data_IF_145072262105
#
_entry.id   IF_145072262105
#
_cell.length_a   1.000
_cell.length_b   1.000
_cell.length_c   1.000
_cell.angle_alpha   90.00
_cell.angle_beta   90.00
_cell.angle_gamma   90.00
#
_symmetry.space_group_name_H-M   'P 1'
#
loop_
_entity.id
_entity.type
_entity.pdbx_description
1 polymer ?
#
# COMPACT_ATOMS: atom_id res chain seq x y z
N UNK A 1 -30.28 23.10 42.57
CA UNK A 1 -28.87 22.62 42.71
C UNK A 1 -27.78 23.94 43.23
N UNK A 2 -27.24 24.34 44.56
CA UNK A 2 -25.93 24.54 44.58
C UNK A 2 -25.51 26.01 44.02
N UNK A 3 -24.25 26.75 44.23
CA UNK A 3 -24.33 27.07 45.62
C UNK A 3 -23.94 28.60 46.09
N UNK A 4 -23.80 28.88 47.10
CA UNK A 4 -23.11 30.72 47.33
C UNK A 4 -22.05 30.12 48.61
N UNK A 5 -21.55 31.71 48.44
CA UNK A 5 -21.32 32.12 49.35
C UNK A 5 -19.28 31.98 49.39
N UNK A 6 -18.49 33.20 49.56
CA UNK A 6 -17.37 33.61 49.61
C UNK A 6 -16.67 33.48 50.98
N UNK A 7 -15.49 34.55 51.59
CA UNK A 7 -13.96 34.01 51.51
C UNK A 7 -12.65 34.51 52.50
N UNK A 8 -11.96 34.42 52.57
CA UNK A 8 -10.87 34.50 53.15
C UNK A 8 -10.32 33.81 54.77
N UNK A 9 -8.66 34.43 54.99
CA UNK A 9 -8.35 34.62 55.81
C UNK A 9 -6.85 32.86 55.73
N UNK A 10 -5.59 33.01 56.78
CA UNK A 10 -5.55 34.08 56.87
C UNK A 10 -3.30 32.89 57.17
N UNK A 11 -2.44 33.92 57.05
CA UNK A 11 -1.35 33.48 58.50
C UNK A 11 -0.12 32.81 57.68
N UNK A 12 1.24 32.94 57.97
CA UNK A 12 2.14 33.67 58.58
C UNK A 12 3.30 32.74 58.94
N UNK A 13 4.56 33.11 58.09
CA UNK A 13 5.75 33.69 58.80
C UNK A 13 6.21 33.28 59.90
N UNK A 14 7.56 33.13 60.38
CA UNK A 14 8.86 33.98 60.04
C UNK A 14 10.09 33.37 59.95
N UNK A 15 11.02 34.61 59.31
CA UNK A 15 12.53 33.78 59.14
C UNK A 15 13.14 33.75 61.03
N UNK A 16 14.06 34.66 60.90
CA UNK A 16 14.45 35.99 60.51
C UNK A 16 16.47 36.14 60.56
N UNK A 17 16.45 37.67 60.24
CA UNK A 17 17.62 37.82 60.49
C UNK A 17 19.68 37.26 59.75
N UNK A 18 20.09 38.63 59.37
CA UNK A 18 20.77 39.91 59.87
C UNK A 18 22.34 40.26 58.88
N UNK A 19 22.61 40.73 58.04
CA UNK A 19 22.65 42.23 57.97
C UNK A 19 24.37 42.76 57.75
N UNK A 20 24.52 43.48 56.95
CA UNK A 20 25.65 44.52 56.72
C UNK A 20 27.24 43.90 56.64
N UNK A 21 27.83 44.53 55.13
CA UNK A 21 28.98 45.47 54.71
C UNK A 21 29.75 45.14 55.72
N UNK A 22 31.02 44.85 55.19
CA UNK A 22 32.59 45.90 54.86
C UNK A 22 33.43 45.48 53.92
N UNK A 23 34.04 46.68 53.80
CA UNK A 23 34.86 47.35 52.37
C UNK A 23 36.63 46.63 52.42
N UNK A 24 37.16 46.59 51.53
CA UNK A 24 38.01 46.88 50.86
C UNK A 24 39.43 47.23 51.83
N UNK A 25 40.42 46.81 51.94
CA UNK A 25 41.71 47.48 51.88
C UNK A 25 42.84 46.49 51.60
N UNK A 26 43.36 46.21 50.35
CA UNK A 26 45.07 47.33 50.31
C UNK A 26 46.40 47.02 50.61
N UNK A 27 47.24 47.09 50.07
CA UNK A 27 48.92 47.15 49.66
C UNK A 27 49.37 45.65 50.07
N UNK A 28 50.21 45.03 49.32
CA UNK A 28 51.44 46.10 48.60
C UNK A 28 52.75 44.88 48.80
N UNK A 29 53.78 45.16 47.78
CA UNK A 29 55.34 45.08 47.92
C UNK A 29 55.99 44.04 46.49
N UNK A 30 56.60 44.94 45.63
CA UNK A 30 57.25 44.43 45.07
C UNK A 30 57.82 43.14 44.70
N UNK A 31 58.80 42.63 43.57
CA UNK A 31 59.86 43.61 42.43
C UNK A 31 60.47 42.77 41.59
N UNK A 32 60.63 43.33 40.22
CA UNK A 32 61.53 42.98 39.53
C UNK A 32 61.66 41.60 38.79
N UNK A 33 62.03 41.25 37.12
CA UNK A 33 62.75 42.37 36.56
C UNK A 33 62.44 41.97 35.00
N UNK A 34 62.51 43.00 34.10
CA UNK A 34 63.24 43.68 32.66
C UNK A 34 64.48 42.19 32.56
N UNK A 35 64.31 41.74 31.26
CA UNK A 35 63.57 42.58 29.79
C UNK A 35 64.69 42.44 28.62
N UNK A 36 64.32 42.71 27.59
CA UNK A 36 64.81 42.70 25.77
C UNK A 36 65.13 41.34 25.29
N UNK A 37 65.05 41.44 24.03
CA UNK A 37 65.22 42.59 22.76
C UNK A 37 63.97 41.50 22.32
N UNK A 38 63.28 42.28 21.04
CA UNK A 38 62.99 42.04 19.27
C UNK A 38 63.62 41.23 18.37
N UNK A 39 63.86 41.00 17.23
CA UNK A 39 62.69 40.63 16.52
C UNK A 39 63.08 40.43 15.22
N UNK A 40 62.40 40.24 14.00
CA UNK A 40 62.41 40.65 12.43
C UNK A 40 62.62 39.51 11.89
N UNK A 41 61.27 39.44 11.22
CA UNK A 41 60.83 39.10 9.62
C UNK A 41 61.04 37.82 8.89
N UNK A 42 60.46 37.07 8.00
CA UNK A 42 60.82 36.49 6.58
C UNK A 42 61.24 37.51 5.45
N UNK A 43 62.34 37.22 4.81
CA UNK A 43 61.40 36.51 3.80
C UNK A 43 62.42 34.74 2.94
N UNK A 44 61.98 34.32 2.07
CA UNK A 44 60.68 34.34 0.92
C UNK A 44 61.88 33.16 -0.66
N UNK A 45 61.15 32.57 -0.71
CA UNK A 45 60.77 31.13 -1.96
C UNK A 45 61.68 31.65 -3.48
N UNK A 46 61.52 30.04 -3.82
CA UNK A 46 62.06 29.93 -5.18
C UNK A 46 63.15 29.66 -5.46
N UNK A 47 63.75 28.54 -6.01
CA UNK A 47 63.36 28.14 -7.19
C UNK A 47 63.62 26.53 -8.06
N UNK A 48 62.65 26.08 -9.42
CA UNK A 48 63.37 25.11 -9.97
C UNK A 48 63.24 23.68 -9.00
N UNK A 49 62.08 22.94 -9.40
CA UNK A 49 61.53 22.18 -10.83
C UNK A 49 62.32 20.95 -12.04
N UNK A 50 62.24 20.15 -12.12
CA UNK A 50 61.96 19.29 -13.51
C UNK A 50 63.05 18.21 -13.08
N UNK A 51 63.22 16.84 -14.26
CA UNK A 51 63.32 16.10 -15.31
C UNK A 51 64.26 15.02 -14.50
N UNK A 52 64.36 13.99 -14.57
CA UNK A 52 63.33 13.22 -15.96
C UNK A 52 63.23 11.65 -15.05
N UNK A 53 61.95 10.76 -16.04
CA UNK A 53 62.10 9.36 -16.17
C UNK A 53 61.83 8.58 -17.28
N UNK A 54 62.60 7.27 -17.18
CA UNK A 54 62.53 6.36 -18.36
C UNK A 54 61.90 5.03 -18.04
N UNK A 55 61.28 4.76 -18.82
CA UNK A 55 60.11 3.48 -18.91
C UNK A 55 60.84 2.41 -19.34
N UNK A 56 60.84 0.98 -19.30
CA UNK A 56 60.42 -0.04 -20.31
C UNK A 56 62.15 -0.91 -19.60
N UNK A 57 62.19 -2.09 -20.27
CA UNK A 57 60.79 -2.96 -19.78
C UNK A 57 61.74 -4.46 -19.66
N UNK A 58 61.18 -5.81 -19.42
CA UNK A 58 61.34 -7.17 -18.93
C UNK A 58 62.07 -7.64 -20.32
N UNK A 59 63.13 -8.60 -19.65
CA UNK A 59 62.87 -10.29 -19.84
C UNK A 59 64.04 -11.04 -19.05
N UNK A 60 63.47 -12.39 -18.64
CA UNK A 60 64.02 -13.53 -18.18
C UNK A 60 64.56 -14.22 -19.59
N UNK A 61 64.81 -15.57 -19.07
CA UNK A 61 65.98 -16.72 -18.22
C UNK A 61 67.36 -16.60 -18.80
N UNK A 62 68.40 -17.68 -18.08
CA UNK A 62 68.21 -17.83 -16.74
C UNK A 62 68.58 -19.38 -16.82
N UNK A 63 69.27 -20.07 -15.94
CA UNK A 63 69.69 -21.79 -15.75
C UNK A 63 70.33 -22.33 -16.57
N UNK A 64 72.00 -22.21 -16.60
CA UNK A 64 72.56 -22.96 -15.66
C UNK A 64 72.83 -24.43 -16.18
N UNK A 65 74.23 -25.24 -16.58
CA UNK A 65 74.51 -26.41 -16.13
C UNK A 65 76.09 -26.35 -16.67
N UNK A 66 76.33 -27.15 -16.15
CA UNK A 66 78.43 -27.23 -16.02
C UNK A 66 78.71 -28.59 -16.73
N UNK A 67 80.20 -28.57 -17.20
CA UNK A 67 80.95 -29.42 -16.88
C UNK A 67 82.55 -29.15 -16.66
N UNK A 68 83.52 -29.21 -15.78
CA UNK A 68 84.55 -30.24 -15.61
C UNK A 68 86.16 -30.11 -16.68
N UNK A 69 86.56 -28.71 -16.78
CA UNK A 69 87.88 -29.47 -16.92
C UNK A 69 89.18 -29.79 -18.00
N UNK A 70 90.65 -30.49 -17.88
CA UNK A 70 91.51 -28.95 -17.77
C UNK A 70 92.24 -29.33 -18.75
N UNK A 71 93.12 -27.84 -19.15
CA UNK A 71 95.01 -27.74 -19.02
C UNK A 71 95.22 -26.75 -19.17
N UNK A 72 96.62 -26.45 -19.26
CA UNK A 72 97.55 -25.99 -18.49
C UNK A 72 98.01 -24.42 -19.66
N UNK A 73 98.52 -23.66 -19.24
CA UNK A 73 99.62 -22.71 -19.53
C UNK A 73 99.35 -21.23 -18.70
N UNK A 74 100.32 -21.10 -17.81
CA UNK A 74 101.46 -20.64 -17.35
C UNK A 74 102.26 -20.06 -18.83
N UNK A 75 102.57 -18.83 -18.59
CA UNK A 75 103.72 -18.04 -18.54
C UNK A 75 104.40 -17.09 -17.75
N UNK A 76 105.25 -17.81 -17.13
CA UNK A 76 106.16 -17.99 -15.58
C UNK A 76 107.19 -16.24 -16.25
N UNK A 77 107.08 -15.22 -15.18
CA UNK A 77 107.87 -14.08 -15.36
C UNK A 77 109.33 -14.76 -15.19
N UNK A 78 110.42 -14.25 -16.07
CA UNK A 78 111.76 -14.17 -15.97
C UNK A 78 112.63 -13.11 -16.04
N UNK A 79 113.36 -12.90 -15.12
CA UNK A 79 114.60 -12.11 -15.32
C UNK A 79 115.63 -13.73 -15.57
N UNK A 80 116.49 -13.35 -16.47
CA UNK A 80 117.33 -14.64 -16.58
C UNK A 80 118.64 -13.71 -15.74
N UNK A 81 119.03 -15.74 -14.89
CA UNK A 81 120.05 -14.87 -14.42
C UNK A 81 120.80 -15.73 -15.02
N UNK A 82 122.38 -15.09 -15.28
CA UNK A 82 123.36 -15.39 -15.96
C UNK A 82 124.59 -15.36 -15.24
N UNK A 83 125.11 -16.04 -14.37
CA UNK A 83 126.44 -16.10 -13.64
C UNK A 83 127.15 -17.67 -14.93
N UNK A 84 128.18 -17.18 -15.51
CA UNK A 84 128.54 -17.83 -16.10
C UNK A 84 130.10 -17.99 -15.97
N UNK A 85 130.12 -19.19 -14.84
CA UNK A 85 131.54 -19.88 -14.65
C UNK A 85 132.01 -20.46 -15.80
N UNK A 86 132.94 -19.56 -16.11
CA UNK A 86 133.59 -20.45 -17.27
C UNK A 86 134.88 -20.41 -17.16
N UNK A 87 135.65 -21.36 -16.56
CA UNK A 87 137.30 -21.79 -16.46
C UNK A 87 137.12 -23.06 -17.82
N UNK A 88 138.14 -23.25 -18.15
CA UNK A 88 139.48 -22.62 -18.65
C UNK A 88 139.97 -22.20 -19.62
N UNK A 89 140.99 -21.10 -19.39
CA UNK A 89 142.01 -21.41 -20.65
C UNK A 89 143.24 -21.36 -20.51
N UNK A 90 143.88 -22.28 -20.91
CA UNK A 90 145.11 -23.06 -20.89
C UNK A 90 146.71 -22.38 -21.23
N UNK A 91 147.22 -21.39 -20.78
CA UNK A 91 148.58 -21.24 -21.09
C UNK A 91 149.88 -21.58 -20.06
N UNK A 92 150.59 -22.32 -19.84
CA UNK A 92 151.33 -22.60 -20.64
C UNK A 92 152.32 -21.44 -21.07
N UNK A 93 153.04 -21.32 -20.33
CA UNK A 93 154.30 -22.00 -20.17
C UNK A 93 155.24 -21.74 -18.66
N UNK A 94 155.40 -22.77 -18.21
CA UNK A 94 157.00 -23.22 -18.32
C UNK A 94 157.82 -22.34 -18.07
N UNK A 95 158.49 -22.48 -16.56
CA UNK A 95 159.57 -20.92 -16.08
C UNK A 95 160.20 -20.94 -14.75
N UNK A 96 160.69 -22.63 -14.23
CA UNK A 96 161.36 -22.49 -13.33
C UNK A 96 163.04 -22.63 -13.57
N UNK A 97 163.35 -22.72 -13.23
CA UNK A 97 164.14 -21.68 -12.29
C UNK A 97 166.16 -21.55 -12.28
N UNK A 98 166.10 -20.79 -11.34
CA UNK A 98 167.80 -20.15 -10.86
C UNK A 98 167.49 -18.82 -9.75
N UNK A 99 168.05 -18.91 -8.68
CA UNK A 99 168.92 -18.90 -8.05
C UNK A 99 170.15 -19.17 -8.08
N UNK A 100 171.19 -17.44 -8.01
CA UNK A 100 172.55 -17.90 -7.37
C UNK A 100 172.65 -15.76 -7.19
N UNK A 101 173.10 -15.57 -6.73
CA UNK A 101 173.92 -15.48 -5.34
C UNK A 101 175.29 -14.81 -6.75
N UNK A 102 175.89 -14.30 -6.37
CA UNK A 102 176.67 -13.67 -5.26
C UNK A 102 177.96 -12.49 -6.17
N UNK A 103 177.88 -11.22 -5.57
CA UNK A 103 179.39 -10.88 -5.41
C UNK A 103 179.07 -9.55 -4.48
N UNK A 104 180.09 -9.86 -3.05
CA UNK A 104 180.88 -8.40 -2.38
C UNK A 104 180.33 -7.38 -2.07
N UNK A 105 180.16 -7.14 -0.78
CA UNK A 105 180.34 -6.39 0.16
C UNK A 105 181.62 -7.13 1.06
N UNK A 106 182.47 -6.32 1.35
CA UNK A 106 184.27 -7.43 1.78
C UNK A 106 183.80 -8.00 2.97
N UNK A 107 183.85 -9.19 2.98
CA UNK A 107 184.60 -9.95 4.12
C UNK A 107 183.34 -10.44 5.14
N UNK A 108 182.83 -11.99 5.40
CA UNK A 108 182.09 -12.48 6.56
C UNK A 108 180.29 -12.17 6.47
N UNK A 109 180.00 -13.11 5.84
CA UNK A 109 178.39 -13.10 6.19
C UNK A 109 178.25 -14.81 5.01
N UNK A 110 178.30 -15.68 5.89
CA UNK A 110 177.99 -17.28 5.18
C UNK A 110 176.98 -17.74 6.51
N UNK A 111 176.87 -17.99 7.37
CA UNK A 111 175.64 -18.64 8.44
C UNK A 111 173.91 -17.98 7.53
N UNK A 112 173.78 -16.80 7.45
CA UNK A 112 172.30 -16.18 6.86
C UNK A 112 171.71 -17.24 5.99
N UNK A 113 172.29 -17.69 4.69
CA UNK A 113 171.76 -18.11 3.41
C UNK A 113 171.46 -19.38 3.38
N UNK A 114 171.69 -20.91 4.29
CA UNK A 114 170.63 -22.08 4.12
C UNK A 114 169.98 -22.03 4.46
N UNK A 115 169.78 -20.78 5.97
CA UNK A 115 168.53 -20.97 6.62
C UNK A 115 167.37 -20.87 5.68
N UNK A 116 167.40 -19.77 4.75
CA UNK A 116 166.83 -19.33 3.93
C UNK A 116 165.45 -20.06 3.08
N UNK A 117 166.33 -21.19 2.38
CA UNK A 117 165.30 -21.76 1.43
C UNK A 117 164.98 -23.20 1.83
N UNK A 118 165.58 -23.82 3.36
CA UNK A 118 164.51 -24.87 3.98
C UNK A 118 163.13 -24.23 4.14
N UNK A 119 163.05 -23.23 5.21
CA UNK A 119 162.01 -22.30 5.19
C UNK A 119 161.63 -22.14 3.94
N UNK A 120 161.45 -22.16 2.58
CA UNK A 120 160.78 -21.09 1.69
C UNK A 120 160.26 -22.78 0.71
N UNK A 121 161.18 -23.98 1.20
CA UNK A 121 159.92 -25.26 0.32
C UNK A 121 158.79 -25.43 1.44
N UNK A 122 159.38 -25.61 2.95
CA UNK A 122 158.25 -25.63 3.48
C UNK A 122 156.95 -24.72 3.89
N UNK A 123 157.23 -23.89 3.37
CA UNK A 123 156.23 -22.35 3.21
C UNK A 123 155.35 -22.85 2.40
N UNK A 124 155.78 -23.44 0.57
CA UNK A 124 155.13 -24.06 -0.37
C UNK A 124 154.56 -25.31 0.02
N UNK A 125 154.66 -26.16 0.98
CA UNK A 125 153.81 -27.29 1.28
C UNK A 125 152.71 -26.83 2.37
N UNK A 126 152.97 -25.61 3.43
CA UNK A 126 151.72 -24.88 3.92
C UNK A 126 151.20 -24.58 2.74
N UNK A 127 151.45 -23.67 2.24
CA UNK A 127 150.78 -22.54 1.21
C UNK A 127 149.77 -23.57 0.61
N UNK A 128 150.23 -24.79 0.19
CA UNK A 128 149.32 -26.24 -1.02
C UNK A 128 148.18 -26.24 0.54
N UNK A 129 148.75 -26.78 1.75
CA UNK A 129 147.93 -27.37 2.88
C UNK A 129 146.82 -26.15 3.38
N UNK A 130 147.26 -25.31 3.19
CA UNK A 130 146.57 -24.02 3.57
C UNK A 130 145.47 -23.52 2.79
N UNK A 131 145.75 -23.58 1.21
CA UNK A 131 144.93 -23.84 0.04
C UNK A 131 143.79 -24.66 -0.09
N UNK A 132 144.14 -26.21 0.18
CA UNK A 132 143.29 -27.26 0.53
C UNK A 132 142.38 -26.66 1.42
N UNK A 133 143.00 -26.80 2.53
CA UNK A 133 142.07 -25.81 3.91
C UNK A 133 140.94 -25.41 2.99
N UNK A 134 141.62 -24.08 2.96
CA UNK A 134 140.99 -22.98 2.29
C UNK A 134 139.57 -23.27 1.07
N UNK A 135 139.81 -24.35 0.29
CA UNK A 135 139.04 -24.86 -0.84
C UNK A 135 137.92 -25.71 -0.02
N UNK A 136 138.12 -26.56 1.28
CA UNK A 136 137.35 -27.16 2.02
C UNK A 136 136.65 -26.46 2.71
N UNK A 137 137.12 -25.55 3.24
CA UNK A 137 136.20 -23.90 3.69
C UNK A 137 135.23 -23.36 3.41
N UNK A 138 135.63 -23.00 2.01
CA UNK A 138 134.84 -22.36 1.16
C UNK A 138 133.68 -23.45 0.65
N UNK A 139 133.93 -24.16 0.76
CA UNK A 139 132.93 -25.93 0.05
C UNK A 139 131.52 -25.69 0.90
N UNK A 140 132.51 -25.92 2.21
CA UNK A 140 131.52 -25.83 3.04
C UNK A 140 130.40 -24.90 3.79
N UNK A 141 131.50 -23.31 3.83
CA UNK A 141 130.29 -22.08 3.76
C UNK A 141 129.37 -21.83 2.69
N UNK A 142 129.70 -22.42 1.26
CA UNK A 142 129.41 -22.19 0.32
C UNK A 142 127.34 -23.25 0.85
N UNK A 143 127.64 -24.78 1.36
CA UNK A 143 126.51 -25.48 1.26
C UNK A 143 126.07 -24.81 2.61
N UNK A 144 126.95 -24.10 3.62
CA UNK A 144 125.58 -23.16 4.60
C UNK A 144 125.12 -22.31 4.04
N UNK A 145 125.62 -21.52 2.67
CA UNK A 145 124.93 -20.45 1.96
C UNK A 145 124.04 -20.88 1.30
N UNK A 146 123.87 -22.02 0.40
CA UNK A 146 122.52 -22.95 0.30
C UNK A 146 121.46 -23.11 0.49
N UNK A 147 122.26 -23.83 2.27
CA UNK A 147 120.76 -24.51 3.12
C UNK A 147 120.42 -22.70 4.08
N UNK A 148 121.02 -21.60 3.94
CA UNK A 148 120.23 -20.04 4.70
C UNK A 148 119.46 -20.44 3.49
N UNK A 149 119.97 -20.11 1.79
CA UNK A 149 118.91 -19.98 0.70
C UNK A 149 117.71 -20.45 0.95
N UNK A 150 117.62 -21.86 1.49
CA UNK A 150 116.43 -22.81 0.85
C UNK A 150 116.25 -22.57 2.70
N UNK A 151 116.57 -22.17 3.53
CA UNK A 151 115.60 -21.77 5.09
C UNK A 151 115.17 -20.19 4.44
N UNK A 152 115.52 -19.01 3.75
CA UNK A 152 114.94 -17.97 3.69
C UNK A 152 114.08 -17.94 2.67
N UNK A 153 114.37 -19.51 1.59
CA UNK A 153 112.76 -19.50 0.64
C UNK A 153 111.50 -20.37 1.51
N UNK A 154 111.85 -21.22 2.63
CA UNK A 154 110.87 -21.95 3.40
C UNK A 154 110.13 -20.48 4.10
N UNK A 155 110.86 -19.67 4.77
CA UNK A 155 110.14 -18.42 5.46
C UNK A 155 109.63 -17.47 4.82
N UNK A 156 110.27 -17.52 3.66
CA UNK A 156 109.35 -16.44 2.69
C UNK A 156 107.82 -16.70 2.67
N UNK A 157 107.89 -18.10 1.76
CA UNK A 157 106.66 -19.43 1.80
C UNK A 157 105.76 -19.37 3.02
N UNK A 158 106.29 -19.45 4.16
CA UNK A 158 105.68 -19.50 5.43
C UNK A 158 104.84 -18.08 5.99
N UNK A 159 105.73 -16.80 5.69
CA UNK A 159 105.61 -15.23 5.82
C UNK A 159 104.16 -15.05 4.80
N UNK A 160 104.19 -16.00 3.34
CA UNK A 160 103.23 -15.63 2.36
C UNK A 160 101.91 -16.18 2.95
N UNK A 161 102.19 -17.32 3.07
CA UNK A 161 100.79 -18.13 3.94
C UNK A 161 100.44 -17.54 5.04
N UNK A 162 101.20 -17.47 6.03
CA UNK A 162 100.72 -16.42 7.47
C UNK A 162 99.69 -15.12 6.64
N UNK A 163 100.37 -14.64 5.82
CA UNK A 163 99.67 -13.37 5.48
C UNK A 163 98.37 -13.62 4.59
N UNK A 164 98.25 -14.61 4.20
CA UNK A 164 97.01 -15.03 3.03
C UNK A 164 96.01 -15.51 4.21
N UNK A 165 96.72 -16.64 5.02
CA UNK A 165 95.54 -17.13 6.15
C UNK A 165 95.23 -15.89 7.34
N UNK A 166 95.82 -14.93 7.15
CA UNK A 166 95.51 -13.55 8.02
C UNK A 166 94.47 -12.81 7.53
N UNK A 167 94.52 -12.58 5.86
CA UNK A 167 93.79 -12.13 5.14
C UNK A 167 92.45 -12.66 5.26
N UNK A 168 92.91 -13.89 5.00
CA UNK A 168 90.85 -14.86 4.96
C UNK A 168 90.57 -14.81 6.46
N UNK A 169 91.16 -14.48 7.35
CA UNK A 169 90.60 -14.44 8.91
C UNK A 169 90.39 -12.89 9.08
N UNK A 170 90.81 -12.09 8.41
CA UNK A 170 90.14 -11.06 8.77
C UNK A 170 88.72 -10.28 7.49
N UNK A 171 88.83 -11.18 6.76
CA UNK A 171 87.98 -10.84 5.88
C UNK A 171 86.39 -11.71 6.19
N UNK A 172 87.11 -13.12 6.69
CA UNK A 172 85.54 -13.83 7.60
C UNK A 172 85.31 -12.50 8.84
N UNK A 173 85.78 -12.14 9.43
CA UNK A 173 85.65 -11.61 10.54
C UNK A 173 84.71 -10.78 9.90
N UNK A 174 85.23 -9.75 9.17
CA UNK A 174 84.35 -8.73 8.71
C UNK A 174 83.11 -8.99 8.52
N UNK A 175 82.86 -10.55 7.43
CA UNK A 175 81.80 -10.62 6.44
C UNK A 175 80.79 -11.05 7.98
N UNK A 176 81.24 -11.76 9.10
CA UNK A 176 80.35 -12.22 10.35
C UNK A 176 80.20 -11.07 11.73
N UNK A 177 81.05 -10.00 11.42
CA UNK A 177 80.86 -8.43 12.00
C UNK A 177 79.81 -7.21 11.38
N UNK A 178 79.65 -7.38 10.11
CA UNK A 178 79.04 -7.07 9.23
C UNK A 178 77.48 -7.81 9.12
N UNK A 179 77.40 -8.80 9.01
CA UNK A 179 76.22 -10.06 9.37
C UNK A 179 75.48 -9.74 10.40
N UNK A 180 75.79 -9.54 11.15
CA UNK A 180 75.59 -9.96 12.85
C UNK A 180 75.03 -8.32 13.21
N UNK A 181 76.23 -7.00 13.40
CA UNK A 181 76.00 -6.30 13.14
C UNK A 181 74.81 -5.67 12.59
N UNK A 182 74.54 -5.86 11.12
CA UNK A 182 73.25 -5.42 10.34
C UNK A 182 71.88 -6.31 10.97
N UNK A 183 71.92 -7.45 10.92
CA UNK A 183 71.06 -8.40 11.77
C UNK A 183 70.67 -7.35 13.30
N UNK A 184 71.15 -7.32 13.61
CA UNK A 184 71.04 -6.65 15.18
C UNK A 184 70.34 -4.54 15.05
N UNK A 185 70.96 -4.17 14.37
CA UNK A 185 70.19 -3.41 13.75
C UNK A 185 69.19 -3.21 13.13
N UNK A 186 68.74 -4.54 12.11
CA UNK A 186 67.49 -4.59 11.81
C UNK A 186 66.47 -5.18 12.90
N UNK A 187 67.03 -6.13 13.59
CA UNK A 187 65.67 -5.86 14.84
C UNK A 187 65.55 -5.14 15.80
N UNK A 188 66.82 -4.34 16.18
CA UNK A 188 66.43 -3.04 16.76
C UNK A 188 65.44 -1.71 16.01
N UNK A 189 65.83 -1.84 15.01
CA UNK A 189 64.99 -0.65 13.92
C UNK A 189 63.60 -1.46 14.06
N UNK A 190 63.25 -2.59 14.11
CA UNK A 190 61.61 -2.88 13.99
C UNK A 190 61.32 -2.81 15.03
N UNK A 191 62.21 -3.43 16.24
CA UNK A 191 61.79 -2.76 18.17
C UNK A 191 61.40 -1.12 17.85
N UNK A 192 61.97 -0.18 17.27
CA UNK A 192 61.70 1.02 17.00
C UNK A 192 61.05 1.48 16.89
N UNK A 193 60.39 0.87 15.30
CA UNK A 193 59.05 0.86 14.66
C UNK A 193 58.46 0.56 15.05
N UNK A 194 58.36 -0.58 15.95
CA UNK A 194 57.25 -1.20 16.51
C UNK A 194 56.30 -0.17 17.79
N UNK A 195 57.47 0.37 18.83
CA UNK A 195 57.52 1.26 19.39
C UNK A 195 56.59 2.62 19.33
N UNK A 196 57.38 3.08 17.72
CA UNK A 196 56.67 4.29 17.44
C UNK A 196 55.33 4.29 16.88
N UNK A 197 54.57 2.76 16.18
CA UNK A 197 53.35 2.41 15.79
C UNK A 197 52.36 2.27 16.81
N UNK A 198 52.77 1.82 18.12
CA UNK A 198 52.34 2.09 19.53
C UNK A 198 52.20 3.05 19.96
N UNK A 199 52.84 4.05 20.09
CA UNK A 199 53.02 5.56 20.19
C UNK A 199 52.07 6.55 19.90
N UNK A 200 51.81 6.46 17.97
CA UNK A 200 50.84 6.65 17.03
C UNK A 200 48.98 6.15 17.77
N UNK A 201 49.36 4.75 17.48
CA UNK A 201 48.14 4.30 18.10
C UNK A 201 47.57 4.74 19.42
N UNK A 202 48.50 4.71 20.18
CA UNK A 202 48.09 5.99 21.61
C UNK A 202 47.96 7.05 21.55
N UNK A 203 48.29 8.16 20.45
CA UNK A 203 48.15 9.27 20.49
C UNK A 203 46.57 9.47 19.58
N UNK A 204 46.26 8.32 18.75
CA UNK A 204 44.90 8.40 18.33
C UNK A 204 43.74 7.79 19.36
N UNK A 205 44.21 7.24 19.98
CA UNK A 205 43.45 6.70 21.05
C UNK A 205 42.99 8.13 21.75
N UNK A 206 44.21 8.74 22.73
CA UNK A 206 44.32 10.10 23.62
C UNK A 206 43.50 11.05 22.54
N UNK A 207 43.32 10.73 21.08
CA UNK A 207 42.74 12.04 20.21
C UNK A 207 41.53 11.72 20.20
N UNK A 208 41.04 10.01 20.03
CA UNK A 208 39.55 10.02 20.15
C UNK A 208 38.97 10.32 21.39
N UNK A 209 39.52 9.81 22.45
CA UNK A 209 39.43 10.06 23.79
C UNK A 209 38.80 11.38 24.43
N UNK A 210 39.82 12.44 23.68
CA UNK A 210 40.01 14.13 23.86
C UNK A 210 38.68 14.38 22.73
N UNK A 211 38.74 14.00 21.64
CA UNK A 211 36.71 14.15 21.30
C UNK A 211 36.08 13.90 21.56
N UNK A 212 36.36 12.59 22.64
CA UNK A 212 35.19 12.08 22.67
C UNK A 212 34.93 12.99 24.41
N UNK A 213 35.58 12.91 25.14
CA UNK A 213 35.81 13.85 26.44
C UNK A 213 35.20 15.10 26.15
N UNK A 214 35.56 16.26 24.97
CA UNK A 214 35.46 17.05 24.77
C UNK A 214 33.70 17.43 24.19
N UNK A 215 33.32 16.71 23.68
CA UNK A 215 31.71 15.97 23.64
C UNK A 215 31.31 16.03 24.75
N UNK A 216 31.47 15.17 25.76
CA UNK A 216 31.00 15.10 26.52
C UNK A 216 30.66 16.41 27.81
N UNK A 217 32.05 16.69 27.92
CA UNK A 217 31.96 18.20 28.71
C UNK A 217 30.85 19.62 27.75
N UNK A 218 31.10 19.13 26.71
CA UNK A 218 30.29 20.44 25.87
C UNK A 218 28.41 19.96 25.88
N UNK A 219 28.68 18.76 26.07
CA UNK A 219 27.27 18.32 26.15
C UNK A 219 26.22 18.30 27.29
N UNK A 220 27.00 18.10 28.40
CA UNK A 220 26.87 17.60 29.97
C UNK A 220 27.43 18.47 30.72
N UNK A 221 27.04 19.40 31.53
CA UNK A 221 27.28 20.30 33.02
C UNK A 221 27.84 19.46 33.59
N UNK A 222 29.30 19.81 34.10
CA UNK A 222 30.17 19.68 35.43
C UNK A 222 29.20 18.75 36.13
N UNK A 223 29.43 17.52 36.88
CA UNK A 223 28.51 17.15 38.25
C UNK A 223 28.89 17.96 39.14
N UNK A 224 28.04 18.35 40.10
CA UNK A 224 28.11 19.25 41.78
C UNK A 224 28.78 17.89 42.43
N UNK A 225 29.68 18.46 43.44
CA UNK A 225 30.06 17.69 44.27
C UNK A 225 29.20 16.60 44.95
N UNK A 226 28.03 16.90 45.01
CA UNK A 226 26.83 16.18 46.10
C UNK A 226 26.08 15.14 44.76
N UNK A 227 26.14 14.78 43.17
CA UNK A 227 25.97 14.36 42.55
C UNK A 227 26.80 13.23 42.19
N UNK A 228 27.95 13.90 42.60
CA UNK A 228 29.76 12.91 42.34
C UNK A 228 29.30 12.43 43.70
N UNK A 229 28.36 12.25 44.55
CA UNK A 229 28.64 11.42 45.75
C UNK A 229 27.26 10.40 45.68
N UNK A 230 26.45 10.49 44.97
CA UNK A 230 25.40 9.74 44.42
C UNK A 230 25.33 8.82 43.71
N UNK A 231 26.59 9.16 42.54
CA UNK A 231 26.81 8.42 41.61
C UNK A 231 27.86 7.31 42.20
N UNK A 232 28.05 6.29 42.40
CA UNK A 232 29.25 5.63 43.39
C UNK A 232 30.37 5.62 42.69
N UNK A 233 31.17 6.68 42.45
CA UNK A 233 32.46 6.57 41.86
C UNK A 233 33.36 5.60 42.09
N UNK A 234 34.58 5.45 41.93
CA UNK A 234 35.77 4.74 42.64
C UNK A 234 36.39 5.31 43.77
N UNK A 235 36.60 4.85 44.69
CA UNK A 235 37.01 4.94 46.20
C UNK A 235 38.06 5.90 45.89
N UNK A 236 38.00 7.42 46.71
CA UNK A 236 39.00 8.33 46.52
C UNK A 236 40.29 7.73 47.28
N UNK A 237 40.72 6.95 48.14
CA UNK A 237 41.59 6.74 48.81
C UNK A 237 41.22 4.94 48.62
N UNK A 238 42.60 4.62 48.29
CA UNK A 238 42.75 2.80 48.49
C UNK A 238 43.75 2.32 47.03
N UNK A 239 44.48 1.48 46.86
CA UNK A 239 44.51 0.83 45.57
C UNK A 239 43.54 0.70 44.48
N UNK A 240 43.74 1.22 43.15
CA UNK A 240 42.62 0.79 42.35
C UNK A 240 42.14 -0.55 42.46
N UNK A 241 40.47 -0.86 42.11
CA UNK A 241 40.31 -1.99 42.22
C UNK A 241 40.93 -3.11 41.28
N UNK A 242 40.89 -4.16 41.58
CA UNK A 242 41.80 -5.18 40.89
C UNK A 242 41.28 -5.42 38.94
N UNK A 243 39.84 -5.06 39.28
CA UNK A 243 39.19 -5.34 37.70
C UNK A 243 39.06 -3.93 36.66
N UNK A 244 40.06 -3.25 37.44
CA UNK A 244 40.46 -1.88 36.73
C UNK A 244 41.62 -2.02 36.08
N UNK A 245 42.80 -2.51 36.69
CA UNK A 245 43.99 -2.83 36.34
C UNK A 245 44.34 -4.13 36.15
N UNK A 246 44.01 -5.35 35.80
CA UNK A 246 43.90 -6.39 35.24
C UNK A 246 42.83 -6.76 34.40
N UNK A 247 43.54 -7.05 32.96
CA UNK A 247 42.83 -7.00 31.46
C UNK A 247 41.79 -8.16 31.57
N UNK A 248 42.30 -8.99 32.57
CA UNK A 248 41.44 -10.55 32.42
C UNK A 248 39.76 -9.98 32.75
N UNK A 249 39.50 -8.54 33.34
CA UNK A 249 37.98 -8.56 33.82
C UNK A 249 37.39 -7.35 33.40
N UNK A 250 38.85 -6.41 32.92
CA UNK A 250 38.49 -5.33 32.44
C UNK A 250 37.95 -5.05 30.73
N UNK A 251 38.72 -6.46 30.04
CA UNK A 251 38.35 -6.68 28.59
C UNK A 251 36.93 -7.15 28.18
N UNK A 252 36.59 -7.85 29.04
CA UNK A 252 34.97 -8.58 28.60
C UNK A 252 34.08 -7.58 29.66
N UNK A 253 34.24 -6.31 30.24
CA UNK A 253 33.03 -5.39 30.68
C UNK A 253 33.36 -4.70 29.77
N UNK A 254 34.24 -4.01 28.99
CA UNK A 254 34.66 -3.30 28.05
C UNK A 254 33.98 -3.40 26.49
N UNK A 255 33.90 -5.30 26.63
CA UNK A 255 33.26 -5.40 25.74
C UNK A 255 31.67 -5.26 25.48
N UNK A 256 31.16 -5.93 27.19
CA UNK A 256 29.71 -5.87 26.99
C UNK A 256 29.53 -4.28 27.23
N UNK A 257 30.19 -3.15 27.52
CA UNK A 257 29.69 -1.56 27.20
C UNK A 257 29.58 -1.37 25.57
N UNK A 258 30.74 -1.58 24.65
CA UNK A 258 30.43 -1.74 23.43
C UNK A 258 29.58 -2.19 22.29
N UNK A 259 29.40 -3.62 23.50
CA UNK A 259 27.45 -3.96 22.75
C UNK A 259 26.77 -3.27 22.84
N UNK A 260 26.56 -3.09 24.47
CA UNK A 260 25.38 -1.94 24.71
C UNK A 260 25.18 -0.70 24.33
N UNK A 261 26.72 -0.16 24.20
CA UNK A 261 26.69 0.91 23.25
C UNK A 261 26.03 1.00 21.89
N UNK A 262 26.24 -0.37 21.31
CA UNK A 262 25.90 -0.66 19.49
C UNK A 262 24.45 -0.96 19.58
N UNK A 263 24.13 -1.69 20.95
CA UNK A 263 22.81 -1.74 20.81
C UNK A 263 21.10 -0.65 20.94
N UNK A 264 22.21 0.46 21.67
CA UNK A 264 21.49 2.10 21.87
C UNK A 264 21.50 2.77 20.62
N UNK A 265 23.14 2.62 19.73
CA UNK A 265 22.83 3.17 18.47
C UNK A 265 21.60 2.52 17.45
N UNK A 266 21.92 1.21 17.34
CA UNK A 266 20.90 0.63 16.70
C UNK A 266 19.44 0.95 16.91
N UNK A 267 19.40 1.09 18.37
CA UNK A 267 17.91 1.68 18.63
C UNK A 267 17.78 2.96 18.22
N UNK A 268 18.56 3.69 17.99
CA UNK A 268 18.44 5.09 17.65
C UNK A 268 18.52 5.26 16.62
N UNK A 269 19.15 4.26 15.71
CA UNK A 269 18.76 3.74 14.30
C UNK A 269 17.27 3.95 13.34
N UNK A 270 17.08 2.93 14.61
CA UNK A 270 15.31 2.28 14.22
C UNK A 270 14.44 3.74 14.25
N UNK A 271 14.27 4.26 15.77
CA UNK A 271 13.90 5.52 15.92
C UNK A 271 13.81 6.55 14.79
N UNK A 272 14.91 6.93 14.25
CA UNK A 272 15.28 7.56 13.48
C UNK A 272 14.61 7.23 12.26
N UNK A 273 14.70 5.59 11.63
CA UNK A 273 13.86 5.57 10.61
C UNK A 273 12.93 5.64 10.84
N UNK A 274 11.87 5.61 12.05
CA UNK A 274 10.51 5.23 12.39
C UNK A 274 10.16 6.65 12.39
N UNK A 275 11.03 7.73 12.51
CA UNK A 275 10.44 9.37 12.58
C UNK A 275 10.41 9.80 10.92
N UNK A 276 11.63 9.03 10.56
CA UNK A 276 11.94 9.29 8.71
C UNK A 276 10.78 8.98 8.00
N UNK A 277 9.85 7.71 8.30
CA UNK A 277 8.25 6.97 7.78
C UNK A 277 7.64 7.81 8.66
N UNK A 278 6.99 8.29 9.71
CA UNK A 278 6.13 9.00 10.03
C UNK A 278 5.83 10.30 9.28
N UNK A 279 7.39 10.83 9.31
CA UNK A 279 7.37 12.20 8.21
C UNK A 279 6.77 12.05 7.34
N UNK A 280 7.50 11.03 6.44
CA UNK A 280 6.61 11.12 5.01
C UNK A 280 5.44 10.51 5.12
N UNK A 281 4.60 9.59 6.57
CA UNK A 281 2.95 9.58 6.39
C UNK A 281 2.41 10.87 7.10
N UNK A 282 3.28 11.93 7.52
CA UNK A 282 2.76 12.99 7.65
C UNK A 282 2.57 13.82 6.83
N UNK A 283 3.54 13.54 5.88
CA UNK A 283 3.69 14.50 4.08
C UNK A 283 2.69 14.06 3.54
N UNK A 284 2.73 12.90 3.18
CA UNK A 284 0.91 11.84 2.30
C UNK A 284 -0.59 12.45 3.20
N UNK A 285 -0.45 12.42 4.52
CA UNK A 285 -1.62 13.18 4.92
C UNK A 285 -1.88 14.29 4.59
N UNK A 286 -0.98 15.52 4.53
CA UNK A 286 -0.85 16.84 4.26
C UNK A 286 -1.04 16.64 2.88
N UNK A 287 -0.64 16.26 1.65
CA UNK A 287 -1.25 16.04 0.43
C UNK A 287 -2.49 15.33 0.11
N UNK A 288 -2.58 14.44 0.64
CA UNK A 288 -3.83 14.46 0.63
C UNK A 288 -5.00 15.35 1.19
N UNK A 289 -4.95 15.76 2.20
CA UNK A 289 -5.80 17.22 2.35
C UNK A 289 -5.79 18.15 1.80
N UNK A 290 -4.53 18.63 0.84
CA UNK A 290 -4.68 19.25 -0.19
C UNK A 290 -5.42 19.29 -0.75
N UNK A 291 -5.23 18.07 -1.61
CA UNK A 291 -5.84 17.38 -2.69
C UNK A 291 -7.51 17.47 -2.20
N UNK A 292 -8.18 16.59 -1.13
CA UNK A 292 -9.23 16.85 -0.75
C UNK A 292 -9.81 18.33 -0.66
N UNK A 293 -9.01 19.63 -0.09
CA UNK A 293 -9.57 20.57 -0.38
C UNK A 293 -9.40 20.99 -1.74
N UNK A 294 -8.59 21.34 -2.29
CA UNK A 294 -8.70 21.37 -4.10
C UNK A 294 -10.07 20.30 -4.37
N UNK A 295 -10.36 19.12 -4.19
CA UNK A 295 -11.52 18.33 -4.54
C UNK A 295 -12.80 19.59 -4.02
N UNK A 296 -12.65 19.62 -3.26
CA UNK A 296 -13.50 20.42 -2.30
C UNK A 296 -14.06 22.49 -2.61
N UNK A 297 -12.79 22.77 -3.50
CA UNK A 297 -13.05 24.21 -3.97
C UNK A 297 -13.23 23.41 -5.83
N UNK A 298 -13.11 22.79 -6.27
CA UNK A 298 -13.73 22.24 -7.39
C UNK A 298 -15.34 21.61 -7.47
N UNK A 299 -15.40 20.79 -7.07
CA UNK A 299 -17.05 20.28 -6.26
C UNK A 299 -16.94 21.90 -5.42
N UNK A 300 -17.60 22.94 -5.70
CA UNK A 300 -17.54 24.47 -5.63
C UNK A 300 -19.52 23.65 -4.76
N UNK A 301 -19.16 23.96 -3.33
CA UNK A 301 -20.83 24.23 -2.86
C UNK A 301 -21.51 24.99 -3.54
N UNK A 302 -22.63 24.05 -3.87
CA UNK A 302 -24.01 24.78 -5.52
C UNK A 302 -23.84 26.15 -5.69
N UNK A 303 -23.27 26.52 -6.53
CA UNK A 303 -22.07 27.77 -7.01
C UNK A 303 -23.89 28.83 -6.58
N UNK A 304 -23.14 30.10 -5.94
CA UNK A 304 -24.22 30.63 -5.00
C UNK A 304 -25.52 31.07 -6.29
N UNK A 305 -25.48 31.31 -7.48
CA UNK A 305 -26.11 31.47 -8.54
C UNK A 305 -27.07 30.58 -8.35
N UNK A 306 -26.37 29.23 -9.07
CA UNK A 306 -27.44 28.08 -9.20
C UNK A 306 -27.99 27.87 -8.23
N UNK A 307 -28.09 27.72 -6.97
CA UNK A 307 -28.76 27.58 -5.62
C UNK A 307 -29.53 28.56 -5.83
N UNK A 308 -29.75 29.83 -6.00
CA UNK A 308 -30.50 31.17 -5.55
C UNK A 308 -31.40 30.56 -7.12
N UNK A 309 -30.45 29.68 -8.35
CA UNK A 309 -31.64 29.58 -9.17
C UNK A 309 -32.61 28.51 -8.95
N UNK A 310 -31.79 27.78 -8.55
CA UNK A 310 -33.05 26.23 -8.06
C UNK A 310 -33.75 26.83 -6.93
N UNK A 311 -33.62 27.57 -5.71
CA UNK A 311 -34.49 28.25 -5.29
C UNK A 311 -35.61 29.15 -5.75
N UNK A 312 -35.57 29.54 -6.17
CA UNK A 312 -36.30 30.60 -7.49
C UNK A 312 -37.11 29.40 -8.70
N UNK A 313 -36.82 28.86 -9.14
CA UNK A 313 -37.52 27.49 -9.41
C UNK A 313 -38.27 26.64 -8.88
N UNK A 314 -37.71 26.85 -7.64
CA UNK A 314 -38.97 25.62 -6.70
C UNK A 314 -39.93 26.54 -5.86
N UNK A 315 -39.43 27.77 -5.51
CA UNK A 315 -40.43 29.19 -5.66
C UNK A 315 -41.93 29.07 -6.92
N UNK A 316 -41.55 29.03 -7.97
CA UNK A 316 -42.09 29.27 -9.52
C UNK A 316 -43.29 27.70 -9.25
N UNK A 317 -42.35 26.86 -8.75
CA UNK A 317 -43.18 25.45 -9.14
C UNK A 317 -44.01 25.00 -7.89
N UNK A 318 -43.63 25.71 -6.83
CA UNK A 318 -44.75 26.06 -5.49
C UNK A 318 -46.32 26.44 -5.95
N UNK A 319 -46.03 27.74 -6.91
CA UNK A 319 -47.06 28.83 -7.29
C UNK A 319 -47.81 27.99 -8.52
N UNK A 320 -47.25 27.44 -8.94
CA UNK A 320 -47.58 26.79 -10.42
C UNK A 320 -48.59 25.43 -9.84
N UNK A 321 -48.04 24.61 -8.72
CA UNK A 321 -48.64 24.03 -8.01
C UNK A 321 -50.07 24.46 -7.30
N UNK A 322 -49.63 25.56 -6.71
CA UNK A 322 -50.84 26.16 -5.94
C UNK A 322 -51.85 26.49 -6.66
N UNK A 323 -51.67 27.23 -8.44
CA UNK A 323 -52.72 27.35 -8.82
C UNK A 323 -53.32 26.06 -9.56
N UNK A 324 -52.26 25.12 -9.45
CA UNK A 324 -53.75 24.10 -10.39
C UNK A 324 -54.47 23.32 -9.07
N UNK A 325 -53.96 23.24 -7.54
CA UNK A 325 -55.05 22.93 -7.24
C UNK A 325 -55.90 23.83 -6.88
N UNK A 326 -55.57 25.42 -7.03
CA UNK A 326 -57.12 26.21 -6.59
C UNK A 326 -58.18 26.17 -8.28
N UNK A 327 -57.44 25.82 -9.29
CA UNK A 327 -57.82 25.16 -10.63
C UNK A 327 -59.11 23.72 -10.39
N UNK A 328 -58.44 22.89 -9.60
CA UNK A 328 -59.00 21.31 -9.56
C UNK A 328 -60.48 22.18 -8.43
N UNK A 329 -60.11 22.54 -7.44
CA UNK A 329 -61.01 22.92 -6.52
C UNK A 329 -62.38 23.81 -7.46
N UNK A 330 -61.79 24.66 -8.01
CA UNK A 330 -63.06 25.19 -8.89
C UNK A 330 -63.71 24.54 -9.73
N UNK A 331 -63.07 23.44 -10.15
CA UNK A 331 -63.79 23.03 -11.25
C UNK A 331 -64.65 21.76 -10.06
N UNK A 332 -63.86 21.01 -9.16
CA UNK A 332 -64.72 20.46 -8.27
C UNK A 332 -66.20 21.15 -7.60
N UNK A 333 -65.64 22.40 -7.68
CA UNK A 333 -67.03 23.27 -7.08
C UNK A 333 -67.78 23.13 -7.94
N UNK A 334 -67.50 23.85 -9.43
CA UNK A 334 -68.57 23.32 -10.27
C UNK A 334 -68.87 22.52 -10.92
N UNK A 335 -68.86 21.29 -10.93
CA UNK A 335 -68.85 19.97 -10.85
C UNK A 335 -70.47 19.26 -9.70
N UNK A 336 -70.12 20.22 -8.33
CA UNK A 336 -70.76 20.04 -7.74
C UNK A 336 -72.32 20.73 -7.28
N UNK A 337 -71.85 22.04 -8.05
CA UNK A 337 -72.77 22.71 -8.26
C UNK A 337 -73.78 22.50 -9.13
N UNK A 338 -73.08 21.87 -10.40
CA UNK A 338 -74.28 21.29 -11.69
C UNK A 338 -75.09 20.34 -11.03
N UNK A 339 -74.34 18.89 -10.35
CA UNK A 339 -75.06 17.86 -10.16
C UNK A 339 -76.23 18.56 -9.06
N UNK A 340 -75.82 19.61 -8.43
CA UNK A 340 -76.92 19.88 -7.38
C UNK A 340 -77.89 20.29 -7.99
N UNK A 341 -78.17 21.56 -9.25
CA UNK A 341 -78.54 21.67 -10.02
C UNK A 341 -79.75 20.63 -11.06
N UNK A 342 -78.36 19.57 -11.41
CA UNK A 342 -79.84 18.27 -11.69
C UNK A 342 -80.45 17.77 -10.79
N UNK A 343 -79.58 17.45 -9.73
CA UNK A 343 -80.83 16.86 -8.47
C UNK A 343 -82.03 17.97 -8.45
N UNK A 344 -82.09 19.02 -8.32
CA UNK A 344 -82.90 20.01 -8.00
C UNK A 344 -84.16 19.65 -9.46
N UNK A 345 -83.89 19.68 -10.06
CA UNK A 345 -84.39 19.09 -11.83
C UNK A 345 -85.25 18.36 -11.56
N UNK A 346 -84.39 17.08 -11.42
CA UNK A 346 -84.66 15.91 -11.18
C UNK A 346 -86.10 15.46 -10.06
N UNK A 347 -85.27 16.24 -9.13
CA UNK A 347 -86.74 15.82 -7.21
C UNK A 347 -87.98 17.04 -7.86
N UNK A 348 -87.64 18.21 -8.96
CA UNK A 348 -89.16 18.64 -9.65
C UNK A 348 -89.49 18.16 -10.30
N UNK A 349 -89.49 17.13 -11.18
CA UNK A 349 -89.45 16.30 -12.48
C UNK A 349 -90.31 15.05 -11.37
N UNK A 350 -89.73 14.23 -10.60
CA UNK A 350 -90.22 13.46 -9.79
C UNK A 350 -91.83 14.16 -9.16
N UNK A 351 -91.79 15.71 -8.48
CA UNK A 351 -92.95 15.64 -8.25
C UNK A 351 -93.66 15.99 -8.93
N UNK A 352 -93.55 16.27 -10.24
CA UNK A 352 -94.55 16.54 -11.87
C UNK A 352 -94.75 15.29 -11.23
N UNK A 353 -94.24 14.14 -11.94
CA UNK A 353 -94.55 12.79 -12.46
C UNK A 353 -96.09 11.80 -11.11
N UNK A 354 -95.02 12.11 -10.36
CA UNK A 354 -95.91 11.89 -8.57
C UNK A 354 -97.57 12.56 -8.71
N UNK A 355 -97.66 13.80 -9.31
CA UNK A 355 -99.26 14.64 -9.46
C UNK A 355 -99.49 13.95 -10.58
N UNK A 356 -98.91 13.50 -11.69
CA UNK A 356 -99.71 13.45 -12.58
C UNK A 356 -100.17 12.05 -12.89
N UNK A 357 -99.05 11.10 -12.40
CA UNK A 357 -99.71 9.28 -11.81
C UNK A 357 -101.02 9.59 -10.82
N UNK A 358 -101.08 10.40 -9.88
CA UNK A 358 -102.19 10.58 -8.82
C UNK A 358 -103.84 10.79 -9.82
N UNK A 359 -103.39 11.83 -10.69
CA UNK A 359 -104.17 12.46 -11.41
C UNK A 359 -104.97 11.10 -12.48
N UNK A 360 -103.59 10.54 -13.34
CA UNK A 360 -104.00 9.32 -13.87
C UNK A 360 -104.57 8.32 -13.27
N UNK A 361 -104.52 7.88 -11.87
CA UNK A 361 -105.13 6.86 -10.71
C UNK A 361 -106.06 7.19 -10.47
N UNK A 362 -106.60 8.22 -10.22
CA UNK A 362 -107.97 8.98 -10.26
C UNK A 362 -108.78 8.56 -11.50
N UNK A 363 -108.56 9.11 -12.35
CA UNK A 363 -108.60 9.13 -13.71
C UNK A 363 -109.36 7.48 -14.22
N UNK A 364 -108.41 6.49 -13.96
CA UNK A 364 -108.39 5.39 -13.97
C UNK A 364 -109.30 4.35 -13.12
N UNK A 365 -109.47 5.13 -12.06
CA UNK A 365 -110.55 4.25 -10.84
C UNK A 365 -111.92 5.16 -11.39
N UNK A 366 -112.02 6.42 -11.76
CA UNK A 366 -113.30 6.75 -12.49
C UNK A 366 -113.66 6.04 -14.14
N UNK A 367 -112.99 5.90 -14.80
CA UNK A 367 -113.33 5.07 -15.84
C UNK A 367 -113.65 3.60 -15.51
N UNK A 368 -113.15 2.99 -14.49
CA UNK A 368 -113.72 1.74 -13.66
C UNK A 368 -115.14 1.80 -13.64
N UNK A 369 -115.10 3.06 -12.82
CA UNK A 369 -116.60 2.94 -11.96
C UNK A 369 -117.64 3.27 -13.26
N UNK A 370 -117.57 4.19 -14.20
CA UNK A 370 -117.93 4.32 -15.24
C UNK A 370 -118.39 3.11 -16.10
N UNK A 371 -117.31 2.27 -16.39
CA UNK A 371 -117.59 0.64 -16.84
C UNK A 371 -118.62 -0.06 -16.30
N UNK A 372 -118.42 -0.30 -14.71
CA UNK A 372 -119.42 -0.83 -13.95
C UNK A 372 -120.59 -0.09 -14.19
N UNK A 373 -121.12 0.69 -14.25
CA UNK A 373 -122.21 2.11 -14.95
C UNK A 373 -123.16 1.31 -15.94
N UNK A 374 -121.71 1.35 -16.90
CA UNK A 374 -122.21 0.78 -18.43
C UNK A 374 -122.41 -0.06 -18.45
N UNK A 375 -121.79 -1.39 -17.22
CA UNK A 375 -122.30 -2.73 -17.48
C UNK A 375 -123.48 -3.34 -16.53
N UNK A 376 -123.77 -2.65 -15.53
CA UNK A 376 -125.44 -2.38 -15.10
C UNK A 376 -126.33 -2.09 -15.62
N UNK A 377 -126.01 -1.13 -16.38
CA UNK A 377 -127.31 -0.37 -17.52
C UNK A 377 -127.33 -1.38 -18.06
N UNK A 378 -126.14 -2.15 -19.63
CA UNK A 378 -126.31 -3.41 -20.44
C UNK A 378 -127.19 -4.36 -19.59
N UNK A 379 -126.86 -4.69 -18.06
CA UNK A 379 -127.55 -5.74 -17.71
C UNK A 379 -129.01 -5.33 -17.69
N UNK A 380 -129.32 -4.40 -17.02
CA UNK A 380 -130.73 -3.70 -17.04
C UNK A 380 -131.85 -3.81 -18.83
N UNK A 381 -130.59 -3.54 -20.11
CA UNK A 381 -131.32 -3.38 -20.98
C UNK A 381 -131.27 -4.57 -21.15
N UNK A 382 -130.52 -5.74 -21.35
CA UNK A 382 -130.71 -6.77 -21.53
C UNK A 382 -132.10 -7.73 -20.64
N UNK A 383 -132.26 -7.56 -19.66
CA UNK A 383 -133.28 -7.95 -18.80
C UNK A 383 -134.55 -7.28 -19.20
N UNK A 384 -134.32 -5.94 -19.61
CA UNK A 384 -135.69 -5.41 -19.85
C UNK A 384 -136.01 -5.82 -22.12
N UNK A 385 -134.89 -6.12 -22.85
CA UNK A 385 -134.99 -7.68 -23.47
C UNK A 385 -135.24 -8.31 -23.81
N UNK A 386 -134.90 -9.01 -22.48
CA UNK A 386 -135.40 -10.76 -22.22
C UNK A 386 -137.03 -10.78 -21.74
N UNK A 387 -137.43 -9.42 -21.15
CA UNK A 387 -138.91 -9.39 -20.83
C UNK A 387 -139.70 -8.79 -22.01
N UNK A 388 -139.51 -8.15 -23.01
CA UNK A 388 -139.82 -7.72 -24.47
C UNK A 388 -139.96 -9.16 -25.11
N UNK A 389 -138.91 -9.77 -25.46
CA UNK A 389 -138.54 -11.19 -26.17
C UNK A 389 -139.13 -12.09 -25.26
N UNK A 390 -139.55 -12.37 -24.46
CA UNK A 390 -140.31 -13.05 -23.71
C UNK A 390 -142.07 -12.88 -23.82
N UNK A 391 -142.26 -11.67 -23.96
CA UNK A 391 -143.43 -11.34 -24.63
C UNK A 391 -144.56 -11.86 -25.86
N UNK A 392 -145.50 -12.61 -25.79
CA UNK A 392 -145.95 -13.27 -26.97
C UNK A 392 -145.46 -12.26 -28.14
N UNK A 393 -145.11 -12.86 -28.71
CA UNK A 393 -145.04 -11.79 -30.26
C UNK A 393 -146.47 -11.53 -30.81
N UNK A 394 -146.07 -10.03 -31.58
CA UNK A 394 -147.41 -9.39 -31.85
C UNK A 394 -148.36 -10.30 -33.08
N UNK A 395 -147.23 -10.91 -33.75
CA UNK A 395 -147.78 -11.62 -35.12
C UNK A 395 -148.00 -13.22 -34.26
N UNK A 396 -148.10 -13.76 -33.26
CA UNK A 396 -148.38 -14.43 -32.78
C UNK A 396 -149.50 -14.40 -31.89
N UNK A 397 -149.81 -13.38 -31.18
CA UNK A 397 -150.71 -12.77 -30.51
C UNK A 397 -152.37 -12.37 -31.67
N UNK A 398 -151.55 -11.72 -33.04
CA UNK A 398 -152.56 -11.38 -34.00
C UNK A 398 -153.13 -13.12 -34.63
N UNK A 399 -152.18 -13.59 -34.33
CA UNK A 399 -152.72 -15.32 -35.55
C UNK A 399 -153.60 -15.83 -34.15
N UNK A 400 -153.35 -15.64 -32.95
CA UNK A 400 -153.90 -16.47 -31.93
C UNK A 400 -155.62 -15.67 -31.93
N UNK A 401 -155.71 -14.14 -32.09
CA UNK A 401 -156.59 -13.47 -32.23
C UNK A 401 -157.55 -13.70 -33.91
N UNK A 402 -156.84 -13.92 -34.71
CA UNK A 402 -157.56 -14.19 -36.00
C UNK A 402 -158.11 -15.51 -36.21
N UNK A 403 -157.33 -16.55 -35.30
CA UNK A 403 -157.87 -18.03 -35.20
C UNK A 403 -159.18 -17.82 -34.11
N UNK A 404 -159.03 -17.21 -32.75
CA UNK A 404 -160.51 -16.95 -32.09
C UNK A 404 -161.35 -16.18 -32.68
N UNK A 405 -161.27 -15.19 -33.83
CA UNK A 405 -162.20 -14.73 -34.77
C UNK A 405 -162.12 -15.89 -35.81
N UNK A 406 -161.81 -16.57 -36.43
CA UNK A 406 -162.23 -17.48 -37.28
C UNK A 406 -163.31 -18.86 -36.42
N UNK A 407 -162.80 -19.28 -35.11
CA UNK A 407 -163.34 -19.58 -34.28
C UNK A 407 -165.06 -19.18 -34.00
N UNK A 408 -165.19 -17.60 -33.98
CA UNK A 408 -165.95 -16.65 -33.53
C UNK A 408 -167.03 -17.03 -34.86
N UNK A 409 -166.56 -16.89 -35.92
CA UNK A 409 -167.42 -16.78 -37.14
C UNK A 409 -168.13 -18.31 -37.55
N UNK A 410 -167.12 -19.27 -37.26
CA UNK A 410 -167.43 -20.55 -37.03
C UNK A 410 -168.97 -20.89 -36.59
N UNK A 411 -168.90 -20.93 -35.13
CA UNK A 411 -169.96 -20.41 -34.47
C UNK A 411 -170.93 -19.66 -34.84
N UNK A 412 -170.92 -18.73 -35.23
CA UNK A 412 -172.06 -17.62 -35.64
C UNK A 412 -172.41 -18.33 -36.89
N UNK A 413 -171.81 -18.70 -38.17
CA UNK A 413 -171.92 -19.31 -39.08
C UNK A 413 -173.08 -20.87 -39.13
N UNK A 414 -172.29 -21.55 -37.93
CA UNK A 414 -173.36 -22.86 -37.51
C UNK A 414 -174.51 -21.93 -36.86
N UNK A 415 -174.61 -21.29 -35.74
CA UNK A 415 -176.24 -20.81 -35.07
C UNK A 415 -177.14 -19.95 -36.23
N UNK A 416 -176.72 -19.57 -37.18
CA UNK A 416 -177.35 -18.91 -38.49
C UNK A 416 -177.81 -19.75 -39.35
N UNK A 417 -177.06 -21.45 -39.52
CA UNK A 417 -177.47 -22.31 -40.21
C UNK A 417 -178.51 -22.66 -39.61
N UNK A 418 -178.08 -23.53 -38.26
CA UNK A 418 -179.82 -23.72 -37.54
C UNK A 418 -180.70 -23.01 -37.27
N UNK A 419 -180.76 -21.71 -37.47
CA UNK A 419 -181.94 -20.83 -37.13
C UNK A 419 -182.24 -21.05 -38.65
N UNK A 420 -181.40 -20.67 -40.06
CA UNK A 420 -182.33 -21.04 -40.76
C UNK A 420 -182.96 -22.20 -41.14
N UNK A 421 -182.65 -23.82 -40.82
CA UNK A 421 -182.82 -24.92 -40.92
C UNK A 421 -184.52 -24.99 -39.49
N UNK A 422 -184.49 -24.46 -38.81
CA UNK A 422 -185.29 -23.85 -37.80
C UNK A 422 -186.74 -23.25 -38.37
N UNK A 423 -186.47 -21.87 -39.53
CA UNK A 423 -186.99 -21.42 -40.02
C UNK A 423 -187.82 -21.94 -41.14
N UNK A 424 -187.27 -23.30 -42.05
CA UNK A 424 -187.42 -24.10 -42.90
C UNK A 424 -188.05 -25.15 -41.85
N UNK A 425 -188.25 -25.55 -41.17
CA UNK A 425 -189.10 -26.26 -40.55
C UNK A 425 -190.20 -25.58 -39.81
N UNK A 426 -190.57 -24.31 -39.14
CA UNK A 426 -191.12 -23.62 -39.33
C UNK A 426 -192.29 -23.15 -40.43
N UNK A 427 -191.59 -22.73 -41.40
CA UNK A 427 -192.18 -22.70 -42.66
C UNK A 427 -192.83 -23.84 -43.43
N UNK A 428 -192.50 -25.09 -42.81
CA UNK A 428 -193.11 -26.70 -43.20
C UNK A 428 -194.14 -26.51 -42.29
N UNK A 429 -194.00 -26.67 -40.98
CA UNK A 429 -195.26 -26.72 -40.21
C UNK A 429 -196.63 -25.32 -40.71
N UNK A 430 -195.86 -24.54 -40.95
CA UNK A 430 -197.33 -23.09 -41.55
C UNK A 430 -197.64 -23.85 -42.56
N UNK A 431 -197.05 -24.35 -43.30
CA UNK A 431 -197.83 -24.71 -45.22
C UNK A 431 -198.92 -26.01 -44.41
N UNK A 432 -198.08 -27.14 -43.28
CA UNK A 432 -198.84 -28.09 -43.31
C UNK A 432 -200.11 -27.54 -42.29
N UNK A 433 -200.10 -26.24 -41.68
CA UNK A 433 -201.16 -25.67 -40.94
C UNK A 433 -201.91 -25.21 -41.64
N UNK A 434 -201.59 -24.66 -42.90
CA UNK A 434 -202.58 -24.30 -43.86
C UNK A 434 -203.17 -25.12 -44.83
N UNK A 435 -202.49 -26.62 -45.20
CA UNK A 435 -203.53 -27.54 -45.57
C UNK A 435 -204.75 -27.75 -44.76
N UNK A 436 -204.42 -28.63 -43.03
CA UNK A 436 -204.99 -28.64 -42.76
C UNK A 436 -206.36 -27.69 -42.62
N UNK A 437 -206.00 -26.51 -42.60
CA UNK A 437 -206.77 -25.56 -42.44
C UNK A 437 -208.37 -25.10 -43.54
N UNK A 438 -207.57 -25.57 -44.73
CA UNK A 438 -208.03 -26.05 -46.37
C UNK A 438 -209.31 -26.84 -45.83
N UNK A 439 -208.28 -28.19 -45.73
CA UNK A 439 -209.10 -29.26 -45.02
C UNK A 439 -210.44 -29.22 -44.41
N UNK A 440 -210.14 -28.42 -43.51
CA UNK A 440 -211.00 -27.97 -42.46
C UNK A 440 -212.48 -27.39 -42.51
N UNK A 441 -211.76 -26.71 -43.37
CA UNK A 441 -213.17 -25.52 -44.43
C UNK A 441 -213.90 -26.42 -45.18
N UNK A 442 -213.49 -27.45 -46.13
CA UNK A 442 -213.55 -27.92 -46.82
C UNK A 442 -214.98 -28.79 -46.02
N UNK A 443 -214.51 -29.64 -45.20
CA UNK A 443 -215.40 -29.91 -44.38
C UNK A 443 -216.49 -29.33 -43.43
N UNK A 444 -215.96 -28.00 -43.33
CA UNK A 444 -217.48 -27.08 -42.79
C UNK A 444 -217.93 -27.02 -43.56
N UNK A 445 -217.80 -26.17 -45.03
CA UNK A 445 -218.67 -26.25 -46.03
C UNK A 445 -219.46 -27.44 -46.29
N UNK A 446 -218.89 -28.78 -46.49
CA UNK A 446 -220.02 -30.00 -46.39
C UNK A 446 -220.71 -30.29 -45.30
N UNK A 447 -220.46 -29.90 -43.89
CA UNK A 447 -220.97 -29.46 -42.88
C UNK A 447 -222.05 -28.71 -43.01
N UNK A 448 -222.04 -27.57 -43.40
CA UNK A 448 -223.29 -26.81 -43.53
C UNK A 448 -224.09 -26.93 -44.87
N UNK A 449 -223.81 -27.34 -45.83
CA UNK A 449 -224.32 -28.05 -47.13
C UNK A 449 -225.32 -28.74 -46.69
N UNK A 450 -224.73 -30.17 -45.75
CA UNK A 450 -225.47 -31.32 -44.96
C UNK A 450 -226.65 -30.25 -43.80
N UNK A 451 -226.30 -29.43 -43.10
CA UNK A 451 -227.26 -28.48 -42.73
C UNK A 451 -228.39 -27.97 -43.07
N UNK A 452 -227.75 -27.44 -44.38
CA UNK A 452 -228.92 -27.02 -44.99
C UNK A 452 -229.93 -27.41 -45.88
N UNK A 453 -229.51 -28.95 -45.99
CA UNK A 453 -230.13 -29.94 -46.34
C UNK A 453 -231.01 -30.30 -45.13
N UNK A 454 -230.61 -30.56 -44.01
CA UNK A 454 -231.34 -30.69 -43.08
C UNK A 454 -232.95 -29.81 -42.62
N UNK A 455 -232.55 -28.46 -42.69
CA UNK A 455 -233.24 -26.91 -42.66
C UNK A 455 -234.27 -27.23 -43.42
N UNK A 456 -233.61 -27.36 -45.15
CA UNK A 456 -235.13 -27.71 -46.17
C UNK A 456 -235.78 -28.61 -45.75
N UNK A 457 -235.58 -29.99 -45.38
CA UNK A 457 -236.55 -30.70 -44.58
C UNK A 457 -237.58 -29.98 -43.54
N UNK A 458 -236.99 -29.31 -42.46
CA UNK A 458 -237.51 -28.82 -41.69
C UNK A 458 -238.48 -27.79 -41.64
N UNK A 459 -238.84 -27.33 -43.10
CA UNK A 459 -239.67 -26.62 -43.72
C UNK A 459 -241.04 -26.84 -44.30
N UNK A 460 -241.42 -28.35 -44.17
CA UNK A 460 -242.22 -29.63 -44.79
C UNK A 460 -242.77 -30.03 -43.53
N UNK A 461 -242.58 -30.09 -42.36
CA UNK A 461 -243.18 -30.50 -41.26
C UNK A 461 -243.15 -29.60 -40.14
#
# INVERSE_FOLDING_TARGET
>A
ADSKVDPVAESTIPGPFSTTRRSQLTEVVRSGSTGMLEAVSRPGVSEAVSHAGILEADSRPGVSEADSRPAVSETVGRPAVSETVGRPAVSETIGRPAVSEAIGRPAISEAVSRRSHEVNREEIRQLHTTNQQLTNMNHELNVQVEEMKEQMKAWRLKIKNLKNEKKELEEALKKTQIGADAAELISIREQAQELVDENDALKMTIHRLNVELSRYQTKYRPLTKEENLKIGGLPPRGPPPPWLLDMKYLSPLLLAYEDRLKEKDNLILSFEEEMKNFKRRLKQVIEENETLHQVLEQERPVNAKEWEMLQTQNKLLSEENAVLVGKLEVHEMKSRESHGKHLQEVSQLTKQLMTLEAGNRGSEEALLELRKQHELLRSKCNDLKADVDGRVAAEEHVAMVNELKSQLQQQRDASERESREMMDKMRDLQTQKKTLLLQKNELVSDNKMLEAELEAVRKSN
#
